data_IF_725344299736
#
_entry.id   IF_725344299736
#
_cell.length_a   1.000
_cell.length_b   1.000
_cell.length_c   1.000
_cell.angle_alpha   90.00
_cell.angle_beta   90.00
_cell.angle_gamma   90.00
#
_symmetry.space_group_name_H-M   'P 1'
#
loop_
_entity.id
_entity.type
_entity.pdbx_description
1 polymer ?
#
# COMPACT_ATOMS: atom_id res chain seq x y z
N UNK A 1 -5.34 12.48 -25.00
CA UNK A 1 -5.14 12.17 -23.93
C UNK A 1 -3.40 12.01 -23.58
N UNK A 2 -2.68 12.24 -22.81
CA UNK A 2 -1.98 12.05 -22.45
C UNK A 2 -1.53 11.35 -21.08
N UNK A 3 -0.62 10.28 -21.44
CA UNK A 3 -0.24 9.63 -20.10
C UNK A 3 0.74 10.17 -19.83
N UNK A 4 1.08 9.87 -18.27
CA UNK A 4 2.29 10.57 -18.03
C UNK A 4 3.77 9.55 -17.45
N UNK A 5 3.20 8.02 -17.88
CA UNK A 5 3.90 6.70 -18.44
C UNK A 5 3.70 6.20 -19.68
N UNK A 6 5.05 5.71 -20.30
CA UNK A 6 4.36 5.16 -20.97
C UNK A 6 4.75 3.51 -21.10
N UNK A 7 4.97 3.22 -19.73
CA UNK A 7 5.02 2.00 -19.43
C UNK A 7 5.08 1.57 -17.84
N UNK A 8 4.25 0.52 -17.29
CA UNK A 8 4.19 0.02 -15.59
C UNK A 8 5.36 -0.69 -15.30
N UNK A 9 6.72 0.23 -15.34
CA UNK A 9 7.90 -0.89 -14.84
C UNK A 9 8.36 -1.92 -15.33
N UNK A 10 8.10 -1.88 -16.50
CA UNK A 10 7.83 -3.12 -17.33
C UNK A 10 7.03 -4.49 -17.31
N UNK A 11 6.08 -4.30 -16.66
CA UNK A 11 5.71 -5.39 -15.48
C UNK A 11 4.79 -6.27 -16.77
N UNK A 12 4.41 -5.17 -17.71
CA UNK A 12 3.63 -6.02 -18.91
C UNK A 12 4.40 -7.06 -19.74
N UNK A 13 5.71 -7.52 -19.43
CA UNK A 13 6.99 -8.19 -20.45
C UNK A 13 7.20 -7.37 -21.65
N UNK A 14 8.30 -8.57 -21.84
CA UNK A 14 9.22 -7.52 -23.22
C UNK A 14 8.09 -7.39 -24.42
N UNK A 15 8.02 -6.13 -25.66
CA UNK A 15 7.71 -6.13 -26.39
C UNK A 15 5.87 -4.90 -26.38
N UNK A 16 5.50 -5.64 -24.84
CA UNK A 16 4.20 -4.86 -24.21
C UNK A 16 4.17 -3.60 -23.14
N UNK A 17 3.08 -3.17 -23.28
CA UNK A 17 3.27 -2.11 -22.33
C UNK A 17 2.15 -2.00 -21.43
N UNK A 18 1.95 -1.65 -20.27
CA UNK A 18 1.21 -1.30 -19.28
C UNK A 18 1.00 0.08 -18.84
N UNK A 19 0.65 0.82 -20.18
CA UNK A 19 -0.08 2.06 -19.93
C UNK A 19 -1.22 2.37 -19.63
N UNK A 20 -1.54 3.30 -18.53
CA UNK A 20 -2.50 3.79 -17.81
C UNK A 20 -2.72 2.87 -16.69
N UNK A 21 -1.95 2.28 -16.10
CA UNK A 21 -1.94 1.99 -14.95
C UNK A 21 -1.83 2.73 -13.64
N UNK A 22 -2.46 2.83 -13.02
CA UNK A 22 -2.86 3.74 -11.79
C UNK A 22 -3.02 2.76 -10.47
N UNK A 23 -2.58 3.46 -9.68
CA UNK A 23 -2.78 3.18 -8.39
C UNK A 23 -3.60 4.85 -7.36
N UNK A 24 -4.75 4.57 -6.65
CA UNK A 24 -5.36 5.43 -5.81
C UNK A 24 -5.28 4.96 -4.26
N UNK A 25 -4.78 5.63 -2.97
CA UNK A 25 -4.96 5.25 -1.94
C UNK A 25 -5.57 6.44 -1.59
N UNK A 26 -6.60 5.83 -0.10
CA UNK A 26 -7.21 6.91 0.94
C UNK A 26 -7.16 6.25 2.06
N UNK A 27 -6.37 6.92 2.71
CA UNK A 27 -5.86 7.34 3.95
C UNK A 27 -6.34 7.98 5.22
N UNK A 28 -6.35 7.15 6.15
CA UNK A 28 -7.21 8.06 7.65
C UNK A 28 -5.89 7.69 8.95
N UNK A 29 -5.87 8.63 9.62
CA UNK A 29 -4.95 8.54 10.69
C UNK A 29 -5.27 9.94 11.62
N UNK A 30 -5.59 9.23 12.60
CA UNK A 30 -6.39 10.31 13.91
C UNK A 30 -5.75 10.35 15.08
N UNK A 31 -5.28 11.00 16.00
CA UNK A 31 -5.21 10.32 17.34
C UNK A 31 -6.75 10.36 17.96
N UNK A 32 -6.34 9.07 19.11
CA UNK A 32 -7.75 8.61 19.25
C UNK A 32 -7.66 8.75 21.06
N UNK A 33 -6.56 9.06 21.44
CA UNK A 33 -6.20 9.21 22.65
C UNK A 33 -4.69 10.15 22.84
N UNK A 34 -4.24 10.62 23.48
CA UNK A 34 -3.03 11.04 23.79
C UNK A 34 -2.06 10.15 23.79
N UNK A 35 -1.31 10.41 22.89
CA UNK A 35 -0.09 9.63 22.45
C UNK A 35 -0.42 8.71 21.52
N UNK A 36 -1.51 8.36 20.74
CA UNK A 36 -2.22 6.81 20.34
C UNK A 36 -2.73 7.33 19.14
N UNK A 37 -2.38 7.25 17.84
CA UNK A 37 -3.05 7.05 16.79
C UNK A 37 -3.58 5.66 16.16
N UNK A 38 -4.50 6.17 15.24
CA UNK A 38 -5.41 5.31 14.92
C UNK A 38 -4.87 5.37 13.49
N UNK A 39 -4.95 4.89 12.75
CA UNK A 39 -4.53 4.55 11.31
C UNK A 39 -5.06 3.40 10.10
N UNK A 40 -5.73 3.82 9.63
CA UNK A 40 -6.18 2.91 8.00
C UNK A 40 -5.90 3.52 6.63
N UNK A 41 -6.27 2.21 5.89
CA UNK A 41 -5.79 2.84 4.51
C UNK A 41 -6.30 1.86 3.65
N UNK A 42 -6.93 2.47 2.51
CA UNK A 42 -7.30 1.18 1.11
C UNK A 42 -6.67 1.63 -0.14
N UNK A 43 -6.14 1.02 -0.39
CA UNK A 43 -5.34 0.86 -2.14
C UNK A 43 -6.45 0.21 -2.67
N UNK A 44 -5.86 0.75 -4.43
CA UNK A 44 -6.63 0.06 -5.81
C UNK A 44 -5.88 0.61 -6.48
N UNK A 45 -5.30 -0.79 -7.08
CA UNK A 45 -4.27 -0.93 -8.20
C UNK A 45 -5.83 -1.34 -9.85
N UNK A 46 -5.13 -0.24 -10.41
CA UNK A 46 -5.36 -0.64 -11.83
C UNK A 46 -4.91 -1.08 -12.69
N UNK A 47 -4.59 -2.29 -13.09
CA UNK A 47 -3.53 -2.33 -14.39
C UNK A 47 -4.22 -1.76 -15.71
N UNK A 48 -3.31 -1.33 -16.47
CA UNK A 48 -3.85 -1.07 -17.81
C UNK A 48 -3.10 -1.49 -18.88
N UNK A 49 -3.43 -1.12 -19.85
CA UNK A 49 -2.64 -1.42 -21.44
C UNK A 49 -2.51 -2.81 -21.61
N UNK A 50 -1.73 -3.78 -22.06
CA UNK A 50 -1.41 -4.88 -22.11
C UNK A 50 -1.48 -5.87 -20.93
N UNK A 51 -1.32 -5.25 -19.23
CA UNK A 51 -1.03 -6.25 -18.19
C UNK A 51 -2.40 -7.28 -18.24
N UNK A 52 -2.16 -8.51 -18.16
CA UNK A 52 -3.11 -9.39 -17.98
C UNK A 52 -3.46 -9.35 -16.93
N UNK A 53 -3.14 -8.96 -15.50
CA UNK A 53 -2.69 -9.00 -14.17
C UNK A 53 -3.98 -8.81 -13.78
N UNK A 54 -4.81 -9.55 -12.73
CA UNK A 54 -6.14 -8.61 -12.11
C UNK A 54 -5.64 -7.59 -11.15
N UNK A 55 -6.75 -6.23 -11.19
CA UNK A 55 -6.72 -5.45 -10.10
C UNK A 55 -6.80 -5.71 -8.81
N UNK A 56 -6.34 -5.53 -8.30
CA UNK A 56 -6.21 -5.65 -6.48
C UNK A 56 -6.84 -4.71 -5.58
N UNK A 57 -7.36 -4.57 -4.43
CA UNK A 57 -7.33 -3.89 -3.58
C UNK A 57 -6.13 -3.92 -2.45
N UNK A 58 -5.19 -3.07 -2.04
CA UNK A 58 -4.71 -3.40 -0.80
C UNK A 58 -5.29 -2.98 0.40
N UNK A 59 -4.95 -2.80 1.60
CA UNK A 59 -5.34 -2.61 2.63
C UNK A 59 -4.53 -2.63 4.17
N UNK A 60 -4.42 -1.59 4.66
CA UNK A 60 -3.61 -1.40 5.90
C UNK A 60 -4.18 -1.16 7.19
N UNK A 61 -4.59 -1.71 8.37
CA UNK A 61 -5.54 -0.92 9.56
C UNK A 61 -3.74 -1.50 10.76
N UNK A 62 -3.90 -0.37 11.70
CA UNK A 62 -3.02 -0.38 12.95
C UNK A 62 -2.60 1.14 13.40
N UNK A 63 -2.15 0.86 14.61
CA UNK A 63 -2.10 2.11 14.82
C UNK A 63 -0.26 2.68 15.29
N UNK A 64 -0.51 3.82 16.08
CA UNK A 64 1.17 4.18 16.22
C UNK A 64 1.30 4.86 18.19
N UNK A 65 2.42 4.50 19.14
CA UNK A 65 2.10 5.10 19.81
C UNK A 65 3.56 6.08 19.74
N UNK A 66 3.24 6.71 20.23
CA UNK A 66 4.56 7.67 20.74
C UNK A 66 5.27 7.97 22.15
N UNK A 67 5.65 7.64 22.43
CA UNK A 67 7.05 7.80 23.41
C UNK A 67 7.26 8.86 23.86
N UNK A 68 7.60 9.76 23.01
CA UNK A 68 8.08 11.38 22.70
C UNK A 68 9.40 11.56 22.85
N UNK A 69 9.69 12.33 22.47
CA UNK A 69 11.25 12.54 21.94
C UNK A 69 11.71 12.15 20.78
N UNK A 70 10.76 12.30 20.01
CA UNK A 70 10.92 11.54 18.63
C UNK A 70 11.18 9.99 18.55
N UNK A 71 10.67 9.16 19.51
CA UNK A 71 10.29 7.86 19.45
C UNK A 71 9.08 7.39 19.83
N UNK A 72 8.89 6.68 18.12
CA UNK A 72 6.98 5.78 18.22
C UNK A 72 7.30 4.65 18.01
N UNK A 73 6.28 3.37 18.12
CA UNK A 73 5.92 2.15 17.97
C UNK A 73 4.74 2.49 17.00
N UNK A 74 4.86 2.07 16.06
CA UNK A 74 3.54 1.55 14.95
C UNK A 74 3.81 0.15 15.14
N UNK A 75 2.22 -0.35 15.22
CA UNK A 75 1.92 -1.61 14.39
C UNK A 75 0.68 -1.65 13.51
N UNK A 76 0.48 -2.75 12.75
CA UNK A 76 -0.64 -2.70 11.37
C UNK A 76 -0.48 -4.15 10.82
N UNK A 77 -1.86 -4.48 10.65
CA UNK A 77 -1.98 -5.57 10.04
C UNK A 77 -2.33 -5.23 8.44
N UNK A 78 -1.17 -5.65 7.59
CA UNK A 78 -0.92 -5.14 5.90
C UNK A 78 -1.41 -6.49 5.20
N UNK A 79 -2.23 -5.98 4.34
CA UNK A 79 -2.17 -7.18 2.73
C UNK A 79 -3.30 -6.57 1.74
N UNK A 80 -3.46 -7.58 0.68
CA UNK A 80 -4.31 -7.35 -0.38
C UNK A 80 -5.03 -8.57 -1.01
N UNK A 81 -6.06 -7.86 -2.23
CA UNK A 81 -7.06 -9.28 -2.38
C UNK A 81 -6.03 -10.00 -3.45
N UNK A 82 -6.66 -10.95 -3.80
CA UNK A 82 -6.62 -11.26 -5.46
C UNK A 82 -4.86 -12.58 -5.15
N UNK A 83 -5.31 -12.98 -3.55
CA UNK A 83 -3.98 -13.90 -3.15
C UNK A 83 -3.55 -14.97 -3.70
N UNK A 84 -4.32 -15.53 -4.26
CA UNK A 84 -4.42 -16.95 -5.38
C UNK A 84 -3.49 -16.94 -6.62
N UNK A 85 -3.28 -15.48 -6.83
CA UNK A 85 -3.01 -14.81 -8.08
C UNK A 85 -1.41 -14.59 -7.86
N UNK A 86 -1.26 -13.41 -7.09
CA UNK A 86 -0.43 -12.69 -6.50
C UNK A 86 0.65 -13.46 -5.55
N UNK A 87 0.01 -14.67 -4.76
CA UNK A 87 0.93 -15.35 -4.07
C UNK A 87 1.54 -15.13 -2.32
N UNK A 88 2.37 -15.22 -1.83
CA UNK A 88 2.61 -14.58 -0.85
C UNK A 88 2.54 -13.09 -0.96
N UNK A 89 3.00 -12.64 -2.16
CA UNK A 89 3.16 -11.01 -1.90
C UNK A 89 1.82 -10.06 -1.58
N UNK A 90 0.47 -11.05 -1.80
CA UNK A 90 -0.91 -10.39 -1.19
C UNK A 90 -1.37 -10.90 0.22
N UNK A 91 -0.28 -12.04 0.72
CA UNK A 91 -0.78 -12.49 2.03
C UNK A 91 -0.94 -11.44 3.01
N UNK A 92 -1.69 -11.43 4.43
CA UNK A 92 -1.47 -10.39 5.02
C UNK A 92 -0.56 -10.51 6.19
N UNK A 93 -0.26 -9.92 6.83
CA UNK A 93 0.95 -9.89 7.70
C UNK A 93 1.19 -8.47 8.52
N UNK A 94 1.81 -8.93 9.67
CA UNK A 94 1.94 -7.78 11.00
C UNK A 94 3.46 -7.57 10.44
N UNK A 95 3.16 -5.96 10.38
CA UNK A 95 4.33 -4.45 10.45
C UNK A 95 4.36 -4.50 11.81
N UNK A 96 5.59 -4.33 11.94
CA UNK A 96 5.80 -3.65 13.94
C UNK A 96 6.79 -2.67 13.27
N UNK A 97 7.33 -1.58 13.59
CA UNK A 97 7.71 -0.47 12.90
C UNK A 97 8.43 0.37 14.51
N UNK A 98 9.45 0.31 14.94
CA UNK A 98 10.24 1.40 15.74
C UNK A 98 11.07 2.44 15.01
N UNK A 99 10.56 3.82 15.13
CA UNK A 99 11.22 4.84 14.86
C UNK A 99 11.55 5.95 15.38
N UNK A 100 12.87 6.39 15.06
CA UNK A 100 13.39 7.54 16.14
C UNK A 100 13.65 8.75 15.16
N UNK A 101 13.22 10.05 15.63
CA UNK A 101 14.25 11.05 14.59
C UNK A 101 15.07 10.99 14.96
N UNK A 102 15.65 11.70 14.55
CA UNK A 102 17.30 12.46 14.54
C UNK A 102 17.56 13.82 14.98
#
# INVERSE_FOLDING_TARGET
>A
SHTLSKDYFAYAGPGFKGRNTGYLNLAFSQEVAPKITAKASVGYTRFGGDIAAPNYLDYSVGGAYDFGSGLSLGAAVVGATKKDYFGPVNQSRVIVTLTKTL
#
